data_IF_369698163184
#
_entry.id   IF_369698163184
#
_cell.length_a   1.000
_cell.length_b   1.000
_cell.length_c   1.000
_cell.angle_alpha   90.00
_cell.angle_beta   90.00
_cell.angle_gamma   90.00
#
_symmetry.space_group_name_H-M   'P 1'
#
loop_
_entity.id
_entity.type
_entity.pdbx_description
1 polymer ?
#
# COMPACT_ATOMS: atom_id res chain seq x y z
N UNK A 1 -6.78 -15.37 25.22
CA UNK A 1 -6.09 -14.54 23.95
C UNK A 1 -6.28 -12.73 23.73
N UNK A 2 -4.93 -12.54 24.18
CA UNK A 2 -5.40 -11.00 24.16
C UNK A 2 -5.17 -10.33 23.03
N UNK A 3 -6.19 -9.36 22.58
CA UNK A 3 -6.66 -8.48 21.31
C UNK A 3 -5.57 -7.83 21.03
N UNK A 4 -4.41 -7.84 20.01
CA UNK A 4 -4.04 -6.90 19.48
C UNK A 4 -4.47 -6.22 19.39
N UNK A 5 -4.73 -5.11 19.70
CA UNK A 5 -5.23 -3.53 19.13
C UNK A 5 -4.25 -2.95 18.37
N UNK A 6 -4.56 -3.07 16.48
CA UNK A 6 -3.32 -2.11 15.32
C UNK A 6 -3.87 -1.26 15.69
N UNK A 7 -3.59 0.10 15.74
CA UNK A 7 -3.41 1.14 15.42
C UNK A 7 -2.89 1.21 13.97
N UNK A 8 -3.39 0.85 12.79
CA UNK A 8 -2.78 1.17 11.52
C UNK A 8 -3.33 2.70 11.17
N UNK A 9 -2.31 3.25 11.21
CA UNK A 9 -2.41 4.72 10.96
C UNK A 9 -2.95 4.80 9.32
N UNK A 10 -3.78 4.79 9.00
CA UNK A 10 -4.56 5.03 8.01
C UNK A 10 -3.83 5.60 6.63
N UNK A 11 -3.06 5.16 6.35
CA UNK A 11 -2.40 5.13 5.17
C UNK A 11 -3.67 5.12 3.86
N UNK A 12 -4.14 6.15 3.22
CA UNK A 12 -5.11 6.35 2.36
C UNK A 12 -4.37 5.05 1.28
N UNK A 13 -5.03 3.93 1.13
CA UNK A 13 -4.82 3.01 0.15
C UNK A 13 -5.70 4.28 -0.90
N UNK A 14 -4.47 4.71 -2.42
CA UNK A 14 -5.17 4.70 -3.01
C UNK A 14 -5.42 3.98 -3.97
N UNK A 15 -6.93 3.32 -4.26
CA UNK A 15 -7.27 2.39 -5.52
C UNK A 15 -6.38 2.43 -6.18
N UNK A 16 -5.61 1.42 -6.13
CA UNK A 16 -4.29 1.26 -7.03
C UNK A 16 -5.00 -0.09 -7.49
N UNK A 17 -4.27 -0.03 -9.51
CA UNK A 17 -5.06 -0.66 -10.21
C UNK A 17 -4.46 -2.27 -9.83
N UNK A 18 -4.09 -2.75 -8.94
CA UNK A 18 -3.42 -3.70 -7.94
C UNK A 18 -4.04 -4.16 -6.78
N UNK A 19 -4.96 -2.98 -6.51
CA UNK A 19 -6.18 -2.92 -4.96
C UNK A 19 -6.94 -4.85 -4.95
N UNK A 20 -7.34 -5.54 -5.81
CA UNK A 20 -7.72 -6.92 -6.11
C UNK A 20 -6.86 -8.29 -5.80
N UNK A 21 -5.85 -8.16 -5.84
CA UNK A 21 -4.52 -9.12 -5.53
C UNK A 21 -4.63 -9.19 -4.51
N UNK A 22 -4.71 -10.41 -3.66
CA UNK A 22 -4.65 -11.09 -2.32
C UNK A 22 -3.61 -11.61 -2.11
N UNK A 23 -2.97 -12.15 -3.06
CA UNK A 23 -1.67 -13.03 -2.70
C UNK A 23 -1.35 -13.96 -3.80
N UNK A 24 -0.55 -14.75 -3.72
CA UNK A 24 0.03 -15.71 -5.24
C UNK A 24 -0.99 -16.87 -5.52
N UNK A 25 -1.84 -16.91 -4.97
CA UNK A 25 -2.72 -17.89 -5.01
C UNK A 25 -2.35 -19.80 -5.44
N UNK A 26 -1.59 -19.75 -4.88
CA UNK A 26 -0.39 -21.19 -4.66
C UNK A 26 -1.56 -21.85 -3.99
N UNK A 27 -1.37 -23.54 -4.03
CA UNK A 27 -1.68 -24.15 -3.17
C UNK A 27 -0.42 -24.43 -2.16
N UNK A 28 -0.31 -25.59 -1.17
CA UNK A 28 0.22 -25.87 -0.06
C UNK A 28 1.47 -27.00 -0.68
N UNK A 29 1.60 -27.01 -2.12
CA UNK A 29 2.77 -27.90 -2.94
C UNK A 29 3.36 -26.30 -3.47
N UNK A 30 2.39 -25.01 -3.50
CA UNK A 30 3.13 -23.92 -3.66
C UNK A 30 2.91 -24.23 -5.59
N UNK A 31 2.12 -25.13 -5.86
CA UNK A 31 1.36 -25.08 -7.39
C UNK A 31 0.24 -23.88 -7.73
N UNK A 32 0.68 -23.30 -8.95
CA UNK A 32 -0.35 -21.68 -9.36
C UNK A 32 -1.66 -22.70 -9.59
N UNK A 33 -2.88 -22.43 -8.86
CA UNK A 33 -3.98 -22.43 -9.52
C UNK A 33 -4.54 -21.50 -10.99
N UNK A 34 -5.47 -22.00 -11.33
CA UNK A 34 -5.28 -20.70 -12.76
C UNK A 34 -6.33 -19.89 -12.65
N UNK A 35 -7.02 -19.30 -11.52
CA UNK A 35 -7.48 -18.52 -11.35
C UNK A 35 -7.63 -18.28 -9.59
N UNK A 36 -7.08 -17.20 -9.17
CA UNK A 36 -6.92 -17.60 -7.47
C UNK A 36 -6.36 -15.97 -6.56
N UNK A 37 -6.45 -15.59 -5.84
CA UNK A 37 -6.40 -14.12 -5.42
C UNK A 37 -6.20 -12.91 -5.96
N UNK A 38 -6.88 -13.10 -6.64
CA UNK A 38 -6.78 -11.78 -8.06
C UNK A 38 -6.12 -11.99 -8.78
N UNK A 39 -5.02 -13.31 -8.94
CA UNK A 39 -3.95 -13.66 -10.17
C UNK A 39 -5.01 -14.44 -10.86
N UNK A 40 -4.67 -14.32 -12.34
CA UNK A 40 -4.93 -15.32 -13.27
C UNK A 40 -3.63 -15.86 -14.71
N UNK A 41 -3.74 -16.87 -14.24
CA UNK A 41 -2.52 -17.59 -14.90
C UNK A 41 -1.24 -17.13 -14.81
N UNK A 42 -0.05 -16.89 -15.35
CA UNK A 42 1.51 -17.29 -15.04
C UNK A 42 1.82 -17.90 -14.11
N UNK A 43 1.54 -19.36 -14.28
CA UNK A 43 1.91 -19.75 -13.45
C UNK A 43 3.30 -20.58 -12.94
N UNK A 44 3.89 -20.45 -13.76
CA UNK A 44 5.35 -20.16 -13.67
C UNK A 44 6.03 -19.45 -12.59
N UNK A 45 5.59 -18.37 -13.05
CA UNK A 45 6.16 -17.11 -12.43
C UNK A 45 5.73 -16.74 -10.62
N UNK A 46 4.36 -17.07 -10.90
CA UNK A 46 3.51 -17.27 -9.55
C UNK A 46 4.23 -18.28 -8.55
N UNK A 47 4.64 -19.38 -9.08
CA UNK A 47 5.26 -20.50 -8.42
C UNK A 47 6.78 -20.19 -8.14
N UNK A 48 7.12 -19.96 -9.04
CA UNK A 48 8.76 -19.01 -8.46
C UNK A 48 8.54 -17.99 -7.74
N UNK A 49 7.73 -17.20 -7.58
CA UNK A 49 7.58 -16.04 -6.63
C UNK A 49 7.21 -17.01 -5.34
N UNK A 50 5.98 -17.71 -5.32
CA UNK A 50 5.73 -19.08 -3.81
C UNK A 50 7.12 -19.18 -3.35
N UNK A 51 8.58 -19.71 -3.88
CA UNK A 51 9.57 -20.33 -3.84
C UNK A 51 10.41 -19.43 -3.13
N UNK A 52 10.01 -17.56 -3.57
CA UNK A 52 11.18 -16.95 -3.15
C UNK A 52 10.47 -16.73 -1.76
N UNK A 53 9.27 -16.27 -1.69
CA UNK A 53 8.38 -15.88 -0.85
C UNK A 53 9.16 -17.25 1.16
N UNK A 54 9.09 -18.23 0.48
CA UNK A 54 9.82 -19.14 1.51
C UNK A 54 10.76 -18.96 1.60
N UNK A 55 11.99 -18.23 0.72
CA UNK A 55 13.05 -18.33 0.96
C UNK A 55 13.44 -16.86 1.79
N UNK A 56 12.69 -15.89 1.58
CA UNK A 56 12.78 -15.01 2.35
C UNK A 56 12.19 -15.24 4.09
N UNK A 57 10.87 -15.84 3.88
CA UNK A 57 10.76 -15.87 5.11
C UNK A 57 11.58 -17.28 6.21
N UNK A 58 12.10 -17.69 5.26
CA UNK A 58 13.52 -18.68 5.82
C UNK A 58 15.06 -17.94 6.50
N UNK A 59 15.10 -16.59 5.86
CA UNK A 59 16.44 -15.96 5.90
C UNK A 59 17.16 -16.28 5.05
N UNK A 60 17.31 -16.91 3.92
CA UNK A 60 18.03 -17.42 3.18
C UNK A 60 18.20 -16.75 1.70
N UNK A 61 17.50 -15.03 1.59
CA UNK A 61 17.72 -14.26 0.70
C UNK A 61 18.70 -13.29 0.76
N UNK A 62 19.62 -13.32 2.01
CA UNK A 62 20.39 -12.66 1.86
C UNK A 62 21.62 -11.66 0.83
N UNK A 63 21.33 -10.74 0.30
CA UNK A 63 22.46 -10.33 -0.66
C UNK A 63 21.89 -10.52 -1.96
N UNK A 64 20.25 -10.83 -2.02
CA UNK A 64 19.73 -11.51 -3.45
C UNK A 64 18.72 -10.45 -3.70
N UNK A 65 18.64 -9.93 -4.72
CA UNK A 65 17.26 -9.34 -5.57
C UNK A 65 16.59 -9.97 -6.49
N UNK A 66 15.32 -9.62 -7.10
CA UNK A 66 14.48 -10.22 -7.90
C UNK A 66 14.41 -9.74 -8.74
N UNK A 67 14.58 -10.11 -10.10
CA UNK A 67 14.22 -9.31 -11.65
C UNK A 67 13.38 -9.49 -12.14
N UNK A 68 11.79 -9.25 -12.33
CA UNK A 68 10.76 -9.32 -13.07
C UNK A 68 10.94 -8.95 -14.70
N UNK A 69 11.46 -10.44 -15.26
CA UNK A 69 11.29 -9.46 -16.72
C UNK A 69 10.71 -10.58 -17.55
N UNK A 70 9.71 -9.39 -18.77
CA UNK A 70 8.76 -9.98 -19.76
C UNK A 70 8.51 -8.58 -20.09
N UNK A 71 7.07 -8.99 -21.47
CA UNK A 71 6.87 -8.20 -22.07
C UNK A 71 5.37 -6.85 -21.48
N UNK A 72 5.70 -6.02 -21.77
CA UNK A 72 4.39 -5.06 -20.85
C UNK A 72 3.26 -6.26 -21.00
N UNK A 73 2.77 -5.34 -19.75
CA UNK A 73 1.30 -5.63 -19.57
C UNK A 73 1.28 -7.36 -19.24
N UNK A 74 2.31 -8.01 -18.92
CA UNK A 74 2.31 -9.67 -18.39
C UNK A 74 2.21 -9.95 -16.89
N UNK A 75 1.91 -9.01 -15.73
CA UNK A 75 1.28 -8.65 -14.71
C UNK A 75 3.00 -8.70 -13.93
N UNK A 76 3.73 -8.47 -13.99
CA UNK A 76 5.08 -8.16 -13.59
C UNK A 76 4.97 -7.31 -11.91
N UNK A 77 4.21 -6.44 -12.42
CA UNK A 77 4.07 -5.32 -11.06
C UNK A 77 2.54 -6.08 -9.75
N UNK A 78 1.70 -6.89 -10.92
CA UNK A 78 1.15 -7.61 -10.07
C UNK A 78 1.33 -8.82 -9.19
N UNK A 79 2.48 -9.60 -9.40
CA UNK A 79 3.28 -10.98 -8.66
C UNK A 79 3.55 -9.82 -7.75
N UNK A 80 4.77 -8.61 -7.88
CA UNK A 80 5.21 -7.94 -7.05
C UNK A 80 4.21 -7.48 -5.89
N UNK A 81 3.36 -7.07 -6.09
CA UNK A 81 2.05 -6.86 -4.87
C UNK A 81 1.80 -8.09 -4.21
N UNK A 82 1.70 -8.95 -5.17
CA UNK A 82 1.05 -10.73 -4.54
C UNK A 82 2.02 -11.33 -3.22
N UNK A 83 3.61 -10.96 -4.36
CA UNK A 83 4.54 -11.52 -3.15
C UNK A 83 4.75 -10.80 -1.86
N UNK A 84 4.33 -9.18 -2.12
CA UNK A 84 4.49 -8.79 -0.60
C UNK A 84 3.04 -8.83 0.18
N UNK A 85 1.87 -9.52 -0.18
CA UNK A 85 1.01 -9.64 0.50
C UNK A 85 1.08 -10.81 0.91
N UNK A 86 1.92 -11.30 0.36
CA UNK A 86 2.26 -13.00 0.98
C UNK A 86 3.26 -13.08 2.15
N UNK A 87 3.84 -11.80 2.11
CA UNK A 87 5.18 -11.57 2.85
C UNK A 87 4.17 -11.43 4.39
N UNK A 88 3.15 -10.81 4.11
CA UNK A 88 2.85 -10.49 5.58
C UNK A 88 1.62 -8.98 4.96
N UNK A 89 0.83 -8.71 5.94
CA UNK A 89 -0.37 -7.22 5.92
C UNK A 89 0.08 -6.37 6.31
N UNK A 90 1.36 -6.13 6.87
CA UNK A 90 1.59 -5.28 7.59
C UNK A 90 3.14 -4.95 6.95
N UNK A 91 3.84 -5.67 5.83
CA UNK A 91 4.78 -5.04 5.29
C UNK A 91 5.18 -4.05 4.10
N UNK A 92 5.56 -3.02 4.48
CA UNK A 92 5.87 -1.64 3.46
C UNK A 92 5.82 -2.49 2.27
N UNK A 93 5.01 -1.66 1.27
CA UNK A 93 5.13 -2.11 -0.09
C UNK A 93 5.66 -0.46 -0.70
N UNK A 94 6.63 -0.34 -1.14
CA UNK A 94 7.23 1.14 -2.32
C UNK A 94 7.36 0.16 -3.56
N UNK A 95 6.70 1.02 -4.43
CA UNK A 95 6.58 1.42 -5.67
C UNK A 95 6.89 2.71 -6.58
N UNK A 96 8.11 2.61 -6.98
CA UNK A 96 8.91 3.76 -7.62
C UNK A 96 8.65 3.33 -9.04
N UNK A 97 9.00 4.32 -9.97
CA UNK A 97 9.23 3.95 -11.54
C UNK A 97 11.16 4.73 -10.94
N UNK A 98 11.79 3.74 -11.94
CA UNK A 98 13.76 4.35 -12.04
C UNK A 98 13.31 5.68 -12.76
N UNK A 99 12.65 6.26 -13.07
CA UNK A 99 12.87 7.73 -13.76
C UNK A 99 12.17 8.60 -12.27
N UNK A 100 12.00 8.31 -11.39
CA UNK A 100 11.75 9.27 -10.87
C UNK A 100 13.01 9.35 -9.16
N UNK A 101 13.66 8.53 -10.05
CA UNK A 101 15.40 8.79 -9.51
C UNK A 101 15.48 10.11 -9.69
N UNK A 102 14.94 10.54 -10.78
CA UNK A 102 16.21 12.03 -11.41
C UNK A 102 15.34 13.06 -11.26
N UNK A 103 15.62 14.14 -10.19
CA UNK A 103 14.50 14.98 -9.49
C UNK A 103 15.90 16.30 -9.73
N UNK A 104 15.17 17.96 -10.51
CA UNK A 104 16.05 18.68 -10.26
C UNK A 104 16.24 19.17 -8.42
N UNK A 105 15.57 18.34 -7.81
CA UNK A 105 15.26 19.28 -6.43
C UNK A 105 16.24 18.17 -5.55
N UNK A 106 16.11 17.40 -5.51
CA UNK A 106 17.04 15.54 -5.09
C UNK A 106 17.77 15.12 -5.52
N UNK A 107 19.04 14.75 -4.91
CA UNK A 107 20.10 13.95 -5.40
C UNK A 107 19.83 12.24 -5.88
N UNK A 108 19.47 11.96 -7.00
CA UNK A 108 19.05 10.53 -7.41
C UNK A 108 19.58 9.71 -6.33
N UNK A 109 20.77 9.44 -5.64
CA UNK A 109 20.84 8.20 -4.96
C UNK A 109 20.64 8.70 -3.63
N UNK A 110 19.94 10.09 -3.08
CA UNK A 110 19.01 10.56 -2.23
C UNK A 110 17.65 9.85 -1.81
N UNK A 111 17.00 9.98 -3.51
CA UNK A 111 15.68 9.63 -3.69
C UNK A 111 15.76 8.08 -3.44
N UNK A 112 17.25 7.03 -3.99
CA UNK A 112 17.04 5.65 -3.90
C UNK A 112 16.64 5.47 -2.21
N UNK A 113 17.54 5.93 -1.40
CA UNK A 113 17.93 6.07 -0.19
C UNK A 113 16.61 6.36 0.48
N UNK A 114 15.89 6.87 0.28
CA UNK A 114 14.48 7.55 0.80
C UNK A 114 13.82 6.53 0.37
N UNK A 115 13.67 5.79 -0.72
CA UNK A 115 12.49 4.77 -1.37
C UNK A 115 13.16 3.44 -0.70
N UNK A 116 14.65 3.32 -0.36
CA UNK A 116 14.99 2.05 0.49
C UNK A 116 14.45 2.14 2.06
N UNK A 117 14.46 3.46 2.93
CA UNK A 117 14.18 3.41 3.93
C UNK A 117 12.99 3.85 4.63
N UNK A 118 12.11 4.21 3.22
CA UNK A 118 10.30 3.58 3.12
C UNK A 118 10.02 2.11 2.93
N UNK A 119 10.79 1.21 2.41
CA UNK A 119 10.76 -0.27 2.52
C UNK A 119 11.03 -1.04 3.23
N UNK A 120 11.61 0.12 4.62
CA UNK A 120 12.17 -0.81 6.07
C UNK A 120 11.27 -0.50 6.92
N UNK A 121 10.59 -1.59 7.33
CA UNK A 121 8.90 -1.32 8.69
C UNK A 121 10.31 -1.30 9.94
N UNK A 122 9.70 -0.87 11.07
CA UNK A 122 10.08 -1.25 12.29
C UNK A 122 8.56 -1.46 13.13
N UNK A 123 8.24 -2.70 13.53
CA UNK A 123 7.11 -2.58 14.16
C UNK A 123 7.50 -2.95 15.74
N UNK A 124 7.13 -1.51 16.28
CA UNK A 124 7.44 -1.42 17.67
C UNK A 124 6.38 -1.48 18.97
N UNK A 125 6.47 -2.29 19.73
CA UNK A 125 5.94 -3.08 20.66
C UNK A 125 5.76 -1.89 22.17
N UNK A 126 4.59 -1.53 22.63
CA UNK A 126 4.59 -0.24 23.45
C UNK A 126 3.32 -1.24 24.79
N UNK A 127 4.03 -1.30 26.15
CA UNK A 127 3.19 -1.43 26.84
C UNK A 127 2.84 -0.24 27.58
N UNK A 128 1.29 0.18 27.28
CA UNK A 128 0.73 1.31 28.23
C UNK A 128 -0.32 0.88 29.42
N UNK A 129 -0.18 1.87 30.14
CA UNK A 129 -1.67 1.64 31.12
C UNK A 129 -3.16 2.40 30.55
N UNK A 130 -3.76 1.99 30.21
CA UNK A 130 -5.24 2.17 30.09
C UNK A 130 -6.36 1.37 30.55
N UNK A 131 -7.14 2.32 30.37
CA UNK A 131 -8.61 2.46 30.90
C UNK A 131 -9.60 1.82 29.60
N UNK A 132 -10.29 0.86 30.24
CA UNK A 132 -10.88 0.09 29.39
C UNK A 132 -11.89 -0.42 29.15
N UNK A 133 -13.22 -0.12 28.54
CA UNK A 133 -14.38 -1.00 29.15
C UNK A 133 -15.78 -0.23 27.95
N UNK A 134 -16.71 -1.04 28.15
CA UNK A 134 -18.38 -0.04 28.20
C UNK A 134 -18.63 1.16 28.67
N UNK A 135 -18.87 2.24 27.97
CA UNK A 135 -19.49 3.52 28.75
C UNK A 135 -20.91 3.08 28.68
N UNK A 136 -21.06 2.91 29.89
CA UNK A 136 -22.24 2.90 31.24
C UNK A 136 -22.76 4.14 31.20
N UNK A 137 -22.01 5.08 31.69
CA UNK A 137 -22.52 6.31 31.99
C UNK A 137 -21.59 7.81 31.24
N UNK A 138 -22.13 8.88 31.16
CA UNK A 138 -21.46 9.60 30.23
C UNK A 138 -22.36 11.46 30.69
N UNK A 139 -21.73 11.84 31.50
CA UNK A 139 -22.51 13.17 32.06
C UNK A 139 -21.55 14.37 31.78
N UNK A 140 -22.34 15.30 31.07
CA UNK A 140 -21.65 16.27 30.96
C UNK A 140 -22.41 17.32 31.83
N UNK A 141 -20.81 17.86 32.56
CA UNK A 141 -21.04 19.41 32.68
C UNK A 141 -20.81 20.76 31.77
N UNK A 142 -22.32 21.28 31.33
CA UNK A 142 -22.47 22.05 29.73
C UNK A 142 -22.32 23.51 30.47
N UNK A 143 -21.44 24.33 29.57
CA UNK A 143 -21.06 25.90 30.01
C UNK A 143 -21.28 26.54 28.60
N UNK A 144 -21.55 27.70 28.72
CA UNK A 144 -21.97 28.98 27.69
C UNK A 144 -20.26 28.68 27.14
N UNK A 145 -20.37 28.49 25.36
CA UNK A 145 -19.15 28.56 24.97
C UNK A 145 -18.73 30.33 24.88
N UNK A 146 -17.48 30.58 25.36
CA UNK A 146 -17.10 32.33 25.59
C UNK A 146 -16.89 32.80 24.07
N UNK A 147 -16.75 32.37 22.93
CA UNK A 147 -16.90 32.86 21.60
C UNK A 147 -18.59 32.82 20.62
N UNK A 148 -19.31 31.94 21.50
CA UNK A 148 -20.63 31.98 21.06
C UNK A 148 -21.73 31.50 22.34
N UNK A 149 -22.11 32.38 23.00
CA UNK A 149 -22.99 32.12 23.54
C UNK A 149 -24.57 31.29 23.72
N UNK A 150 -24.80 31.27 22.51
CA UNK A 150 -25.89 30.15 22.04
C UNK A 150 -25.36 29.27 22.29
N UNK A 151 -24.37 28.25 21.88
CA UNK A 151 -24.03 27.21 21.96
C UNK A 151 -22.93 26.58 23.40
N UNK A 152 -23.35 25.71 23.99
CA UNK A 152 -23.13 24.90 25.14
C UNK A 152 -21.96 24.05 25.06
N UNK A 153 -20.28 23.91 25.43
CA UNK A 153 -19.41 23.22 25.44
C UNK A 153 -19.20 22.32 26.86
N UNK A 154 -18.69 21.05 26.79
CA UNK A 154 -18.79 20.05 27.89
C UNK A 154 -16.90 21.21 28.70
N UNK A 155 -17.04 21.61 30.21
CA UNK A 155 -16.62 21.63 30.59
C UNK A 155 -15.52 20.82 31.46
N UNK A 156 -16.20 19.48 31.99
CA UNK A 156 -16.28 18.67 32.77
C UNK A 156 -17.17 17.48 32.16
N UNK A 157 -16.66 16.21 32.43
CA UNK A 157 -17.59 14.82 32.40
C UNK A 157 -17.41 13.84 33.62
N UNK A 158 -18.32 13.16 34.31
CA UNK A 158 -18.43 12.07 34.48
C UNK A 158 -18.51 10.68 33.92
N UNK A 159 -17.64 10.21 33.41
CA UNK A 159 -17.32 8.80 32.99
C UNK A 159 -17.69 7.71 33.79
N UNK A 160 -18.50 6.82 33.42
CA UNK A 160 -18.16 5.62 34.22
C UNK A 160 -17.91 4.17 32.61
N UNK A 161 -16.96 3.79 32.92
CA UNK A 161 -16.70 2.36 32.57
C UNK A 161 -17.03 1.05 33.00
N UNK A 162 -17.41 0.48 32.43
CA UNK A 162 -17.71 -1.06 32.41
C UNK A 162 -16.99 -2.40 31.80
N UNK A 163 -16.55 -3.39 32.33
CA UNK A 163 -16.27 -4.64 31.90
C UNK A 163 -17.06 -5.73 32.66
N UNK A 164 -16.85 -7.04 32.29
CA UNK A 164 -17.29 -8.22 32.52
C UNK A 164 -17.28 -8.32 34.38
N UNK A 165 -15.93 -7.54 34.95
CA UNK A 165 -15.83 -7.77 36.05
C UNK A 165 -16.07 -6.66 36.83
N UNK A 166 -15.56 -5.46 35.96
CA UNK A 166 -15.56 -4.40 37.19
C UNK A 166 -16.23 -3.29 36.41
N UNK A 167 -16.64 -1.96 37.41
CA UNK A 167 -17.71 -1.13 36.90
C UNK A 167 -16.83 0.22 38.28
N UNK A 168 -16.49 1.10 37.00
CA UNK A 168 -15.75 2.39 37.59
C UNK A 168 -16.21 3.28 37.07
N UNK A 169 -16.28 4.41 38.11
CA UNK A 169 -16.51 5.90 37.68
C UNK A 169 -15.18 6.88 38.47
N UNK A 170 -15.38 7.62 36.78
CA UNK A 170 -14.27 8.78 36.78
C UNK A 170 -14.49 10.30 36.47
N UNK A 171 -13.64 11.31 37.32
CA UNK A 171 -13.88 12.59 36.72
C UNK A 171 -13.08 12.68 36.04
N UNK A 172 -13.55 13.92 34.75
CA UNK A 172 -13.15 13.78 33.75
C UNK A 172 -12.81 15.30 33.32
N UNK A 173 -11.82 15.80 33.37
CA UNK A 173 -11.43 17.43 33.11
C UNK A 173 -11.80 18.03 31.29
N UNK A 174 -11.74 19.09 31.43
CA UNK A 174 -12.80 19.66 30.25
C UNK A 174 -12.05 19.25 28.69
N UNK A 175 -10.55 18.92 28.68
CA UNK A 175 -10.01 18.65 27.65
C UNK A 175 -10.47 16.96 27.21
N UNK A 176 -10.34 16.19 28.18
CA UNK A 176 -10.84 15.08 27.55
C UNK A 176 -12.43 14.86 27.56
N UNK A 177 -13.10 15.96 27.99
CA UNK A 177 -15.12 15.80 27.83
C UNK A 177 -14.72 16.46 26.66
N UNK A 178 -14.45 17.20 26.19
CA UNK A 178 -14.60 17.99 24.67
C UNK A 178 -14.06 17.00 23.71
N UNK A 179 -13.06 16.65 23.73
CA UNK A 179 -12.75 15.17 22.85
C UNK A 179 -13.77 14.15 22.74
N UNK A 180 -14.62 13.62 24.04
CA UNK A 180 -15.77 12.95 24.22
C UNK A 180 -17.05 12.60 23.36
N UNK A 181 -16.98 14.42 23.74
CA UNK A 181 -17.88 15.43 22.56
C UNK A 181 -17.64 15.24 21.89
N UNK A 182 -16.85 16.23 21.32
CA UNK A 182 -16.54 15.81 19.78
C UNK A 182 -16.81 15.16 18.58
N UNK A 183 -15.93 13.49 19.69
CA UNK A 183 -15.92 12.19 18.80
C UNK A 183 -17.04 11.32 18.96
N UNK A 184 -18.08 12.09 19.55
CA UNK A 184 -19.68 11.39 19.40
C UNK A 184 -19.64 10.45 20.38
N UNK A 185 -18.93 9.72 21.65
CA UNK A 185 -18.76 8.92 22.09
C UNK A 185 -20.25 8.70 22.83
N UNK A 186 -21.24 8.07 23.10
CA UNK A 186 -22.25 7.61 23.74
C UNK A 186 -22.21 6.23 24.38
N UNK A 187 -23.06 6.54 25.46
CA UNK A 187 -23.71 5.00 26.58
C UNK A 187 -23.78 4.06 25.47
N UNK A 188 -23.10 2.61 25.37
CA UNK A 188 -23.10 1.62 24.86
C UNK A 188 -21.83 1.42 24.41
N UNK A 189 -21.23 2.76 23.77
CA UNK A 189 -19.52 2.25 23.22
C UNK A 189 -18.59 1.73 23.98
N UNK A 190 -17.71 0.98 23.19
CA UNK A 190 -16.55 0.25 23.80
C UNK A 190 -15.53 1.27 23.35
N UNK A 191 -14.69 1.95 24.93
CA UNK A 191 -13.85 2.96 24.49
C UNK A 191 -12.50 2.16 25.31
N UNK A 192 -10.78 2.90 24.44
CA UNK A 192 -9.79 2.74 25.64
C UNK A 192 -9.72 4.02 25.16
N UNK A 193 -8.97 4.38 26.86
CA UNK A 193 -8.32 5.85 26.99
C UNK A 193 -6.88 5.51 27.55
N UNK A 194 -5.88 5.93 27.00
CA UNK A 194 -4.68 6.17 27.18
C UNK A 194 -4.61 7.16 28.34
N UNK A 195 -3.77 6.00 29.91
CA UNK A 195 -3.67 7.26 30.49
C UNK A 195 -2.97 8.24 30.95
N UNK A 196 -1.36 7.82 30.05
CA UNK A 196 -0.50 9.25 29.85
C UNK A 196 -1.01 10.31 29.01
N UNK A 197 -1.20 9.71 27.72
CA UNK A 197 -1.43 10.60 26.65
C UNK A 197 -3.35 11.43 26.89
N UNK A 198 -3.88 10.65 27.08
CA UNK A 198 -5.25 11.07 27.36
C UNK A 198 -5.97 10.68 26.05
N UNK A 199 -5.81 10.31 24.96
CA UNK A 199 -5.92 9.75 23.86
C UNK A 199 -6.92 8.99 23.72
N UNK A 200 -7.73 8.98 23.34
CA UNK A 200 -9.64 7.75 23.14
C UNK A 200 -9.54 7.66 21.75
N UNK A 201 -9.98 5.74 22.15
CA UNK A 201 -9.69 5.53 20.56
C UNK A 201 -11.02 4.76 21.32
N UNK A 202 -12.55 5.14 19.93
CA UNK A 202 -14.04 3.80 19.88
C UNK A 202 -13.68 3.04 18.89
N UNK A 203 -13.68 1.37 19.89
CA UNK A 203 -13.37 -0.11 19.46
C UNK A 203 -14.51 0.15 18.58
N UNK A 204 -15.60 0.28 19.02
CA UNK A 204 -17.18 -0.16 18.18
C UNK A 204 -18.62 0.35 19.49
N UNK A 205 -19.27 -0.43 19.02
CA UNK A 205 -20.83 -0.27 20.05
C UNK A 205 -20.81 -1.71 20.51
N UNK A 206 -20.72 -1.96 22.03
CA UNK A 206 -21.22 -3.16 22.68
C UNK A 206 -22.18 -4.56 22.33
N UNK A 207 -22.10 -5.34 21.92
CA UNK A 207 -23.42 -6.44 21.40
C UNK A 207 -24.02 -6.31 22.54
N UNK A 208 -24.09 -5.42 24.15
CA UNK A 208 -25.42 -5.16 24.55
C UNK A 208 -26.28 -3.80 24.77
N UNK A 209 -25.77 -3.45 23.79
CA UNK A 209 -25.94 -1.66 23.23
C UNK A 209 -26.76 -1.95 21.85
N UNK A 210 -26.00 -2.89 21.03
CA UNK A 210 -26.88 -3.22 19.87
C UNK A 210 -28.64 -3.04 19.78
N UNK A 211 -29.43 -2.56 19.10
CA UNK A 211 -30.74 -2.77 18.68
C UNK A 211 -30.83 -3.44 17.83
N UNK A 212 -32.13 -4.46 17.88
CA UNK A 212 -32.24 -5.29 16.62
C UNK A 212 -32.77 -4.36 14.94
N UNK A 213 -32.85 -3.16 15.44
CA UNK A 213 -33.25 -2.04 14.34
C UNK A 213 -32.17 -0.93 14.22
N UNK A 214 -30.78 -0.87 14.79
CA UNK A 214 -30.01 0.07 14.28
C UNK A 214 -29.67 0.09 12.57
N UNK A 215 -29.48 0.92 12.02
CA UNK A 215 -29.08 1.19 10.52
C UNK A 215 -27.60 1.64 10.62
N UNK A 216 -26.69 1.55 11.69
CA UNK A 216 -25.69 2.34 12.19
C UNK A 216 -24.49 0.98 11.78
N UNK A 217 -23.80 1.35 10.73
CA UNK A 217 -22.59 0.62 10.37
C UNK A 217 -21.47 0.72 11.71
N UNK A 218 -21.89 0.66 12.88
CA UNK A 218 -20.63 0.48 13.89
C UNK A 218 -20.26 -0.63 14.61
N UNK A 219 -19.35 -1.08 14.16
CA UNK A 219 -18.29 -2.45 14.60
C UNK A 219 -18.99 -2.90 15.68
N UNK A 220 -19.10 -4.23 15.80
CA UNK A 220 -20.22 -4.38 16.97
C UNK A 220 -19.23 -5.54 17.43
N UNK A 221 -18.93 -4.83 19.32
CA UNK A 221 -17.39 -5.39 19.92
C UNK A 221 -17.92 -6.02 21.32
N UNK A 222 -17.61 -7.35 21.76
CA UNK A 222 -17.69 -7.40 23.19
C UNK A 222 -17.55 -6.82 24.04
N UNK A 223 -18.17 -6.56 25.53
CA UNK A 223 -17.51 -6.27 26.44
C UNK A 223 -16.46 -7.10 26.99
N UNK A 224 -15.40 -5.95 27.11
CA UNK A 224 -14.45 -6.52 28.03
C UNK A 224 -14.41 -7.13 28.99
N UNK A 225 -13.49 -8.31 28.99
CA UNK A 225 -12.66 -8.63 30.47
C UNK A 225 -12.16 -8.49 31.34
N UNK A 226 -12.21 -8.20 32.21
CA UNK A 226 -10.43 -7.75 33.78
C UNK A 226 -10.79 -6.72 33.85
N UNK A 227 -9.98 -5.88 35.22
CA UNK A 227 -10.09 -4.85 35.52
C UNK A 227 -10.48 -3.70 34.56
N UNK A 228 -11.23 -2.32 34.32
CA UNK A 228 -11.21 -1.27 33.95
C UNK A 228 -9.89 -0.98 33.57
N UNK A 229 -8.75 -0.52 34.48
CA UNK A 229 -7.68 -0.28 34.53
C UNK A 229 -6.75 -1.41 34.58
N UNK A 230 -5.89 -1.55 33.00
CA UNK A 230 -5.24 -2.02 32.84
C UNK A 230 -4.00 -1.91 31.44
N UNK A 231 -2.91 -3.33 31.91
CA UNK A 231 -1.70 -2.62 30.90
C UNK A 231 -2.36 -3.46 29.38
N UNK A 232 -2.18 -2.61 28.45
CA UNK A 232 -2.33 -3.09 26.96
C UNK A 232 -1.36 -3.19 26.13
N UNK A 233 -0.67 -4.09 25.49
CA UNK A 233 -0.12 -3.50 24.75
C UNK A 233 -0.19 -3.43 23.27
N UNK A 234 0.50 -2.06 22.96
CA UNK A 234 0.32 -1.49 21.82
C UNK A 234 1.22 -1.96 20.43
N UNK A 235 0.56 -2.47 19.45
CA UNK A 235 2.01 -2.49 18.29
C UNK A 235 1.76 -1.45 17.14
N UNK A 236 2.70 -1.15 17.12
CA UNK A 236 2.73 -0.17 15.82
C UNK A 236 3.66 -0.01 14.69
N UNK A 237 3.31 0.23 13.47
CA UNK A 237 4.63 -0.31 12.23
C UNK A 237 4.78 1.43 11.46
N UNK A 238 5.75 1.63 11.75
CA UNK A 238 6.39 2.99 11.04
C UNK A 238 7.47 2.49 10.32
N UNK A 239 8.11 3.90 9.28
CA UNK A 239 8.91 2.86 8.52
C UNK A 239 10.12 3.34 8.73
N UNK A 240 11.65 3.46 8.65
CA UNK A 240 12.90 3.81 8.90
C UNK A 240 12.86 5.40 8.70
N UNK A 241 12.42 5.30 7.34
CA UNK A 241 12.20 6.88 6.67
C UNK A 241 10.72 7.89 7.82
N UNK A 242 9.76 7.07 7.84
CA UNK A 242 8.83 8.11 8.71
C UNK A 242 9.74 8.29 10.50
N UNK A 243 10.55 7.54 10.55
CA UNK A 243 11.40 7.84 11.82
C UNK A 243 12.73 8.87 11.75
N UNK A 244 13.07 8.87 10.22
CA UNK A 244 13.93 10.25 9.33
C UNK A 244 13.57 11.32 9.83
N UNK A 245 12.30 11.57 9.01
CA UNK A 245 11.55 12.48 8.96
C UNK A 245 11.28 13.54 10.38
N UNK A 246 10.08 12.45 11.39
CA UNK A 246 10.24 12.92 12.84
C UNK A 246 11.65 13.62 13.10
N UNK A 247 12.75 12.60 13.71
CA UNK A 247 13.78 13.36 14.07
C UNK A 247 14.35 14.63 13.51
N UNK A 248 14.40 14.41 12.11
CA UNK A 248 14.89 15.61 11.19
C UNK A 248 14.00 16.91 11.60
N UNK A 249 12.58 16.89 12.08
CA UNK A 249 11.78 18.11 12.43
C UNK A 249 11.84 18.48 13.49
N UNK A 250 12.81 17.45 14.62
CA UNK A 250 12.84 17.88 15.95
C UNK A 250 14.31 18.14 16.29
N UNK A 251 15.10 18.14 15.15
CA UNK A 251 16.68 18.58 15.78
C UNK A 251 16.83 20.32 15.19
N UNK A 252 15.93 21.00 14.59
CA UNK A 252 15.71 22.50 14.55
C UNK A 252 14.90 23.40 14.86
N UNK A 253 14.72 24.10 15.51
CA UNK A 253 14.37 25.34 15.75
C UNK A 253 14.28 26.21 14.34
N UNK A 254 15.20 26.44 13.58
CA UNK A 254 15.49 27.06 12.73
C UNK A 254 14.81 26.12 11.64
N UNK A 255 14.20 25.17 11.41
CA UNK A 255 13.85 24.11 10.06
C UNK A 255 12.01 24.96 10.02
N UNK A 256 11.78 25.67 11.14
CA UNK A 256 10.39 26.47 10.58
C UNK A 256 10.74 27.79 9.84
N UNK A 257 11.56 28.15 9.68
CA UNK A 257 12.17 29.58 8.60
C UNK A 257 12.43 28.95 7.60
N UNK A 258 13.13 28.32 7.11
CA UNK A 258 14.08 27.80 6.28
C UNK A 258 12.54 26.89 5.48
N UNK A 259 12.89 27.05 3.82
CA UNK A 259 12.03 25.49 2.81
C UNK A 259 12.91 24.18 3.43
N UNK A 260 11.82 23.59 3.12
CA UNK A 260 12.14 22.35 3.80
C UNK A 260 12.97 21.38 3.44
N UNK A 261 13.93 20.92 3.79
CA UNK A 261 14.64 20.70 3.02
C UNK A 261 14.33 19.21 2.39
N UNK A 262 14.26 18.60 1.43
CA UNK A 262 13.94 17.17 1.13
C UNK A 262 14.81 16.27 1.36
N UNK A 263 16.07 16.67 1.48
CA UNK A 263 17.19 15.83 1.38
C UNK A 263 17.26 15.13 2.90
N UNK A 264 17.33 14.58 3.59
CA UNK A 264 17.52 14.00 5.09
C UNK A 264 19.00 13.69 5.12
N UNK A 265 19.68 14.56 6.61
CA UNK A 265 21.19 14.27 6.71
C UNK A 265 21.72 12.71 6.94
N UNK A 266 22.80 12.62 6.90
CA UNK A 266 23.43 10.75 7.34
C UNK A 266 23.14 10.71 8.64
N UNK A 267 24.00 12.28 9.64
CA UNK A 267 23.67 11.61 10.61
C UNK A 267 22.49 12.04 11.56
N UNK A 268 21.30 11.88 11.43
CA UNK A 268 20.13 11.93 11.51
C UNK A 268 19.76 10.61 11.38
N UNK A 269 20.04 9.90 10.15
CA UNK A 269 19.52 8.60 9.92
C UNK A 269 20.51 7.39 10.49
N UNK A 270 22.07 7.79 10.97
CA UNK A 270 22.85 6.94 11.55
C UNK A 270 22.23 7.14 13.43
N UNK A 271 22.00 8.34 13.35
CA UNK A 271 21.00 8.19 15.07
C UNK A 271 19.92 7.40 14.98
N UNK A 272 18.89 7.49 13.90
CA UNK A 272 18.03 6.55 14.14
C UNK A 272 17.78 5.50 13.80
N UNK A 273 18.90 4.80 13.43
CA UNK A 273 19.62 3.43 12.77
C UNK A 273 19.52 2.99 14.44
N UNK A 274 20.76 3.84 15.63
CA UNK A 274 21.48 3.40 17.07
C UNK A 274 20.02 3.07 17.35
N UNK A 275 19.01 4.08 17.10
CA UNK A 275 18.06 4.06 18.14
C UNK A 275 16.90 2.92 17.99
N UNK A 276 16.54 2.89 16.84
CA UNK A 276 16.08 1.41 16.16
C UNK A 276 16.60 0.48 16.75
N UNK A 277 18.18 -0.02 16.47
CA UNK A 277 18.99 -1.31 16.85
C UNK A 277 18.13 -1.91 18.72
N UNK A 278 18.27 -0.11 19.33
CA UNK A 278 18.48 -0.64 20.62
C UNK A 278 17.68 -0.85 20.99
N UNK A 279 16.38 -0.74 20.46
CA UNK A 279 14.88 -1.04 20.63
C UNK A 279 14.57 -2.21 20.26
N UNK A 280 15.55 -2.60 19.30
CA UNK A 280 15.66 -4.74 19.24
C UNK A 280 16.21 -5.19 19.87
N UNK A 281 17.43 -5.05 20.12
CA UNK A 281 17.94 -5.61 21.62
C UNK A 281 17.21 -5.34 22.83
N UNK A 282 16.62 -4.28 23.22
CA UNK A 282 16.03 -4.46 24.58
C UNK A 282 14.42 -5.21 23.86
N UNK A 283 14.12 -6.25 22.82
CA UNK A 283 13.19 -6.57 22.30
C UNK A 283 11.86 -5.85 22.39
N UNK A 284 11.61 -4.30 22.43
CA UNK A 284 10.87 -3.75 22.03
C UNK A 284 10.32 -2.92 20.92
N UNK A 285 11.37 -3.72 19.66
CA UNK A 285 10.84 -3.62 18.72
C UNK A 285 11.50 -4.47 17.53
N UNK A 286 10.96 -4.91 16.70
CA UNK A 286 11.55 -5.90 15.28
C UNK A 286 11.36 -5.15 13.74
N UNK A 287 12.36 -5.45 13.36
CA UNK A 287 12.62 -5.04 11.77
C UNK A 287 11.67 -5.82 11.01
N UNK A 288 11.10 -5.44 9.91
CA UNK A 288 10.11 -5.68 9.39
C UNK A 288 11.00 -5.54 7.90
N UNK A 289 11.06 -6.54 7.29
CA UNK A 289 11.43 -5.94 5.87
C UNK A 289 10.42 -6.02 4.90
N UNK A 290 10.50 -4.80 4.22
CA UNK A 290 9.10 -4.54 3.07
C UNK A 290 9.99 -4.83 1.90
N UNK A 291 8.96 -4.22 1.04
CA UNK A 291 9.34 -4.72 -0.35
C UNK A 291 9.51 -3.50 -0.94
N UNK A 292 11.17 -3.00 -1.90
CA UNK A 292 10.73 -2.01 -2.86
C UNK A 292 10.92 -2.67 -4.22
N UNK A 293 9.72 -2.18 -4.79
CA UNK A 293 10.03 -2.58 -6.37
C UNK A 293 9.93 -1.34 -7.05
N UNK A 294 11.12 -1.73 -7.91
CA UNK A 294 11.08 -0.43 -9.38
C UNK A 294 10.76 -0.68 -10.63
N UNK A 295 9.96 -0.10 -10.95
CA UNK A 295 9.68 -0.15 -12.35
C UNK A 295 10.41 0.34 -13.75
N UNK A 296 10.68 -0.10 -14.76
CA UNK A 296 11.58 0.66 -16.03
C UNK A 296 12.89 0.38 -14.99
N UNK A 297 13.51 -0.61 -14.68
CA UNK A 297 15.00 -0.22 -14.05
C UNK A 297 15.84 -0.27 -15.59
N UNK A 298 15.72 -0.11 -16.80
CA UNK A 298 16.90 0.23 -17.50
C UNK A 298 16.57 1.41 -18.09
N UNK A 299 15.94 2.11 -17.15
CA UNK A 299 15.90 3.50 -17.17
C UNK A 299 17.18 4.30 -16.15
N UNK A 300 17.62 3.59 -15.10
CA UNK A 300 18.66 3.89 -14.11
C UNK A 300 20.08 3.60 -14.94
N UNK A 301 20.95 4.42 -13.84
CA UNK A 301 22.15 4.06 -14.76
C UNK A 301 23.11 4.00 -13.79
N UNK A 302 24.55 4.02 -14.49
CA UNK A 302 25.19 2.50 -13.80
C UNK A 302 25.95 3.54 -12.19
N UNK A 303 25.91 4.57 -11.84
CA UNK A 303 26.00 5.09 -10.54
C UNK A 303 24.76 4.60 -9.71
N UNK A 304 23.73 4.54 -9.87
CA UNK A 304 22.25 4.20 -9.38
C UNK A 304 22.65 2.51 -9.40
N UNK A 305 23.19 2.05 -9.87
CA UNK A 305 23.01 0.57 -10.01
C UNK A 305 24.33 0.19 -9.22
N UNK A 306 25.36 1.16 -8.99
CA UNK A 306 26.44 0.44 -8.23
C UNK A 306 26.05 0.87 -6.89
N UNK A 307 25.10 2.34 -6.93
CA UNK A 307 24.70 2.67 -5.35
C UNK A 307 23.68 1.17 -4.73
N UNK A 308 22.54 0.69 -5.83
CA UNK A 308 22.29 -0.34 -5.36
C UNK A 308 23.09 -1.32 -5.09
N UNK A 309 23.56 -1.74 -6.16
CA UNK A 309 24.59 -3.02 -5.67
C UNK A 309 25.37 -3.25 -4.40
N UNK A 310 25.50 -1.97 -3.58
CA UNK A 310 25.73 -1.59 -2.42
C UNK A 310 25.30 -2.26 -1.07
N UNK A 311 24.15 -1.12 -1.19
CA UNK A 311 23.42 -0.87 -0.81
C UNK A 311 22.46 -2.45 -0.02
N UNK A 312 22.38 -3.70 -1.07
CA UNK A 312 21.92 -4.87 -1.24
C UNK A 312 22.62 -5.50 -0.49
N UNK A 313 23.76 -5.43 0.30
CA UNK A 313 25.13 -5.90 0.67
C UNK A 313 24.44 -5.83 2.71
N UNK A 314 23.59 -4.67 2.69
CA UNK A 314 23.16 -4.20 4.16
C UNK A 314 22.18 -4.92 4.56
N UNK A 315 22.60 -5.95 5.98
CA UNK A 315 21.81 -7.11 6.67
C UNK A 315 20.22 -6.22 6.75
N UNK A 316 20.02 -4.88 6.48
CA UNK A 316 18.85 -4.02 6.87
C UNK A 316 18.37 -3.97 5.56
N UNK A 317 18.66 -4.10 4.16
CA UNK A 317 18.49 -4.01 3.17
C UNK A 317 17.01 -4.52 2.80
N UNK A 318 15.91 -3.88 2.24
CA UNK A 318 14.45 -4.68 1.94
C UNK A 318 14.94 -5.38 0.71
N UNK A 319 13.88 -6.10 0.51
CA UNK A 319 13.47 -7.13 -0.89
C UNK A 319 13.48 -6.27 -1.75
N UNK A 320 14.13 -5.90 -3.02
CA UNK A 320 14.47 -5.73 -4.05
C UNK A 320 13.87 -6.64 -5.41
N UNK A 321 12.95 -5.45 -5.88
CA UNK A 321 12.34 -6.18 -6.97
C UNK A 321 12.78 -5.45 -8.36
N UNK A 322 13.24 -5.76 -9.17
CA UNK A 322 13.32 -4.75 -10.24
C UNK A 322 12.59 -5.45 -11.32
N UNK A 323 12.06 -4.63 -12.21
CA UNK A 323 11.08 -4.80 -13.40
C UNK A 323 11.88 -4.34 -14.73
N UNK A 324 11.79 -4.95 -15.59
CA UNK A 324 12.40 -5.07 -17.23
C UNK A 324 11.52 -5.75 -17.95
N UNK A 325 10.95 -4.40 -19.07
CA UNK A 325 10.27 -4.93 -20.12
C UNK A 325 11.37 -4.74 -21.45
N UNK A 326 12.80 -4.51 -21.04
CA UNK A 326 13.67 -4.52 -22.24
C UNK A 326 14.28 -5.53 -22.13
N UNK A 327 14.76 -6.41 -23.60
CA UNK A 327 16.05 -7.24 -23.99
C UNK A 327 17.23 -6.85 -23.85
N UNK A 328 17.94 -6.87 -24.72
CA UNK A 328 19.20 -6.28 -24.33
C UNK A 328 19.00 -4.38 -24.88
N UNK A 329 19.48 -3.39 -23.68
CA UNK A 329 19.54 -2.20 -23.67
C UNK A 329 20.88 -1.64 -23.66
N UNK A 330 21.32 -0.76 -23.55
CA UNK A 330 22.33 0.15 -22.96
C UNK A 330 21.82 0.61 -21.64
N UNK A 331 23.31 0.57 -21.23
CA UNK A 331 23.57 0.99 -19.72
C UNK A 331 23.71 2.31 -19.64
N UNK A 332 22.75 3.26 -18.86
CA UNK A 332 22.73 4.64 -19.43
C UNK A 332 23.73 4.95 -18.20
N UNK A 333 24.82 5.93 -18.89
CA UNK A 333 25.84 6.28 -18.93
C UNK A 333 27.17 5.76 -19.25
N UNK A 334 27.07 4.83 -19.94
CA UNK A 334 27.90 3.95 -21.08
C UNK A 334 27.22 3.84 -22.13
N UNK A 335 28.58 2.85 -23.00
CA UNK A 335 28.85 2.49 -24.22
C UNK A 335 28.17 1.08 -24.34
N UNK A 336 27.84 0.45 -22.65
CA UNK A 336 27.69 -0.86 -22.41
C UNK A 336 26.50 -1.00 -22.93
N UNK A 337 26.06 -2.58 -23.83
CA UNK A 337 24.94 -2.93 -24.01
C UNK A 337 24.69 -4.39 -23.52
N UNK A 338 23.95 -4.49 -22.46
CA UNK A 338 23.66 -5.41 -21.14
C UNK A 338 22.58 -6.17 -21.15
N UNK A 339 22.21 -7.33 -21.18
CA UNK A 339 20.41 -7.39 -20.61
C UNK A 339 19.94 -6.68 -20.10
N UNK A 340 18.55 -6.42 -20.08
CA UNK A 340 18.06 -5.75 -19.38
C UNK A 340 18.30 -4.00 -19.07
N UNK A 341 19.61 -3.81 -19.50
CA UNK A 341 20.44 -2.86 -19.53
C UNK A 341 20.43 -2.60 -17.70
N UNK A 342 21.03 -4.16 -17.69
CA UNK A 342 21.54 -3.78 -15.90
C UNK A 342 23.24 -4.51 -16.08
N UNK A 343 24.15 -3.56 -15.31
CA UNK A 343 25.33 -4.42 -15.59
C UNK A 343 25.54 -5.89 -15.32
N UNK A 344 26.16 -6.65 -15.35
CA UNK A 344 26.26 -7.98 -15.33
C UNK A 344 26.94 -8.49 -14.02
N UNK A 345 27.65 -7.54 -13.09
CA UNK A 345 27.58 -8.20 -11.91
C UNK A 345 26.43 -7.94 -10.97
N UNK A 346 25.70 -6.94 -11.13
CA UNK A 346 24.35 -6.73 -10.28
C UNK A 346 23.50 -8.24 -11.00
N UNK A 347 23.35 -8.03 -12.40
CA UNK A 347 22.19 -9.41 -12.70
C UNK A 347 22.70 -10.73 -12.33
N UNK A 348 24.01 -10.89 -11.96
CA UNK A 348 24.28 -12.35 -11.31
C UNK A 348 23.74 -12.10 -9.95
N UNK A 349 23.30 -11.28 -9.36
CA UNK A 349 22.92 -11.52 -7.30
C UNK A 349 21.24 -11.62 -7.64
N UNK A 350 20.98 -11.24 -9.08
CA UNK A 350 19.42 -10.90 -9.18
C UNK A 350 18.80 -12.86 -9.15
N UNK A 351 17.74 -13.18 -8.74
CA UNK A 351 16.87 -14.23 -8.98
C UNK A 351 15.90 -13.49 -10.42
N UNK A 352 15.96 -14.51 -11.47
CA UNK A 352 15.57 -13.46 -12.47
C UNK A 352 13.26 -14.70 -12.92
N UNK A 353 12.50 -14.07 -12.71
CA UNK A 353 11.61 -14.47 -12.61
C UNK A 353 11.17 -13.71 -13.98
N UNK A 354 10.74 -14.33 -15.09
CA UNK A 354 10.03 -14.40 -16.50
C UNK A 354 8.51 -14.54 -16.72
N UNK A 355 8.09 -13.62 -17.22
CA UNK A 355 6.46 -13.68 -17.58
C UNK A 355 6.05 -13.37 -18.71
N UNK A 356 5.43 -14.18 -19.44
CA UNK A 356 4.70 -14.44 -20.58
C UNK A 356 3.90 -13.95 -21.58
N UNK A 357 3.18 -13.27 -22.39
CA UNK A 357 1.76 -13.11 -22.96
C UNK A 357 0.94 -13.95 -22.97
N UNK A 358 -0.27 -13.36 -22.25
CA UNK A 358 -1.51 -14.25 -21.71
C UNK A 358 -1.99 -14.68 -22.99
N UNK A 359 -2.90 -15.97 -22.64
CA UNK A 359 -3.62 -16.84 -23.24
C UNK A 359 -4.72 -16.55 -23.78
N UNK A 360 -5.75 -16.82 -24.88
CA UNK A 360 -6.83 -15.94 -24.82
C UNK A 360 -7.55 -16.42 -23.91
N UNK A 361 -7.67 -17.17 -23.34
CA UNK A 361 -8.29 -17.32 -22.66
C UNK A 361 -8.34 -16.85 -20.73
N UNK A 362 -6.76 -16.81 -20.62
CA UNK A 362 -6.72 -15.86 -19.44
C UNK A 362 -7.13 -14.11 -19.19
N UNK A 363 -6.65 -13.76 -21.08
CA UNK A 363 -7.29 -12.55 -21.34
C UNK A 363 -8.61 -12.06 -21.17
N UNK A 364 -9.63 -13.19 -21.38
CA UNK A 364 -11.07 -13.13 -21.67
C UNK A 364 -11.12 -13.23 -20.40
N UNK A 365 -10.70 -14.34 -19.47
CA UNK A 365 -10.64 -13.90 -17.75
C UNK A 365 -10.32 -12.28 -16.68
N UNK A 366 -9.74 -12.37 -17.54
CA UNK A 366 -8.98 -11.04 -17.08
C UNK A 366 -9.65 -9.56 -17.04
N UNK A 367 -10.36 -9.66 -18.26
CA UNK A 367 -11.42 -8.99 -18.93
C UNK A 367 -12.68 -8.91 -17.71
N UNK A 368 -13.44 -9.90 -17.59
CA UNK A 368 -14.13 -10.65 -17.08
C UNK A 368 -14.07 -9.94 -15.41
N UNK A 369 -12.46 -10.25 -14.76
CA UNK A 369 -12.28 -10.15 -13.33
C UNK A 369 -12.29 -8.26 -13.51
N UNK A 370 -11.86 -7.51 -14.09
CA UNK A 370 -12.09 -5.93 -14.57
C UNK A 370 -13.42 -4.89 -14.41
N UNK A 371 -13.99 -5.48 -15.38
CA UNK A 371 -14.86 -5.91 -15.85
C UNK A 371 -16.51 -5.62 -14.25
N UNK A 372 -16.29 -7.17 -13.38
CA UNK A 372 -16.73 -7.30 -12.42
C UNK A 372 -16.13 -6.22 -11.53
N UNK A 373 -14.99 -5.71 -10.99
CA UNK A 373 -14.44 -4.61 -10.37
C UNK A 373 -14.96 -3.16 -10.28
N UNK A 374 -15.45 -3.06 -11.77
CA UNK A 374 -15.68 -1.87 -12.09
C UNK A 374 -17.12 -1.60 -11.96
N UNK A 375 -17.56 -2.30 -11.45
CA UNK A 375 -19.20 -2.37 -11.62
C UNK A 375 -19.75 -2.77 -13.12
N UNK A 376 -19.30 -2.79 -14.16
CA UNK A 376 -19.06 -2.54 -15.70
C UNK A 376 -20.45 -3.98 -16.24
N UNK A 377 -21.05 -4.40 -16.41
CA UNK A 377 -21.63 -5.32 -17.15
C UNK A 377 -21.78 -5.50 -18.36
N UNK A 378 -21.16 -6.86 -18.91
CA UNK A 378 -20.75 -6.77 -20.19
C UNK A 378 -21.69 -7.92 -20.93
N UNK A 379 -21.77 -7.75 -22.32
CA UNK A 379 -22.47 -8.85 -23.13
C UNK A 379 -21.55 -9.95 -24.06
N UNK A 380 -22.06 -10.57 -23.75
CA UNK A 380 -20.93 -11.81 -24.46
C UNK A 380 -20.57 -11.40 -25.70
N UNK A 381 -20.79 -11.06 -26.55
CA UNK A 381 -20.43 -10.33 -28.15
C UNK A 381 -19.50 -8.95 -27.66
N UNK A 382 -19.64 -7.94 -26.96
CA UNK A 382 -18.66 -7.19 -25.95
C UNK A 382 -17.32 -7.96 -25.07
N UNK A 383 -17.69 -9.15 -24.86
CA UNK A 383 -16.38 -9.31 -24.19
C UNK A 383 -15.92 -9.98 -25.21
N UNK A 384 -16.35 -10.94 -26.21
CA UNK A 384 -15.40 -11.75 -27.28
C UNK A 384 -14.94 -10.92 -27.85
N UNK A 385 -15.16 -9.55 -28.27
CA UNK A 385 -14.47 -8.30 -29.20
C UNK A 385 -13.67 -7.74 -28.19
N UNK A 386 -13.48 -7.41 -27.12
CA UNK A 386 -12.61 -7.13 -26.15
C UNK A 386 -11.32 -7.96 -26.00
N UNK A 387 -11.99 -9.36 -25.77
CA UNK A 387 -10.88 -10.22 -25.49
C UNK A 387 -10.09 -10.59 -27.14
N UNK A 388 -10.62 -10.27 -28.27
CA UNK A 388 -10.07 -10.03 -29.94
C UNK A 388 -8.88 -8.68 -29.91
N UNK A 389 -9.34 -7.82 -29.27
CA UNK A 389 -8.43 -6.54 -29.12
C UNK A 389 -7.16 -6.69 -28.32
N UNK A 390 -7.42 -7.24 -27.39
CA UNK A 390 -6.50 -7.53 -26.22
C UNK A 390 -5.46 -8.66 -26.72
N UNK A 391 -5.75 -9.89 -27.70
CA UNK A 391 -4.80 -10.56 -28.29
C UNK A 391 -4.26 -10.01 -29.60
N UNK A 392 -4.56 -9.07 -30.65
CA UNK A 392 -4.06 -8.37 -31.20
C UNK A 392 -3.39 -7.40 -31.15
N UNK A 393 -3.76 -6.38 -30.04
CA UNK A 393 -3.05 -5.33 -29.58
C UNK A 393 -2.28 -5.72 -27.47
N UNK A 394 -3.15 -5.39 -27.10
CA UNK A 394 -2.58 -5.11 -25.50
C UNK A 394 -3.86 -6.05 -24.98
N UNK A 395 -3.60 -6.71 -23.62
CA UNK A 395 -4.61 -6.77 -22.52
C UNK A 395 -4.58 -5.23 -22.55
N UNK A 396 -3.73 -4.12 -21.90
CA UNK A 396 -3.66 -2.78 -21.24
C UNK A 396 -4.44 -2.34 -22.14
N UNK A 397 -4.64 -2.40 -23.18
CA UNK A 397 -5.45 -1.31 -23.92
C UNK A 397 -7.07 -2.07 -24.18
N UNK A 398 -6.96 -3.37 -23.89
CA UNK A 398 -8.73 -3.88 -23.99
C UNK A 398 -9.33 -3.42 -22.58
N UNK A 399 -8.52 -3.84 -21.67
CA UNK A 399 -8.97 -2.89 -19.94
C UNK A 399 -9.38 -1.47 -19.90
N UNK A 400 -8.48 -1.21 -20.75
CA UNK A 400 -8.69 0.60 -20.79
C UNK A 400 -9.95 0.94 -21.68
N UNK A 401 -10.22 0.27 -22.43
CA UNK A 401 -11.55 0.14 -23.62
C UNK A 401 -13.03 0.28 -22.77
N UNK A 402 -12.64 -0.54 -21.66
CA UNK A 402 -14.04 -1.10 -20.81
C UNK A 402 -14.45 0.28 -20.51
N UNK A 403 -13.97 1.16 -19.42
CA UNK A 403 -14.37 2.48 -19.31
C UNK A 403 -15.32 3.44 -20.35
N UNK A 404 -14.23 3.93 -21.58
CA UNK A 404 -14.86 4.70 -22.76
C UNK A 404 -16.05 3.96 -23.16
N UNK A 405 -16.04 2.30 -23.11
CA UNK A 405 -17.44 1.80 -23.44
C UNK A 405 -18.79 1.75 -22.72
N UNK A 406 -18.00 1.98 -21.52
CA UNK A 406 -19.72 1.97 -19.89
C UNK A 406 -20.28 3.18 -20.48
N UNK A 407 -19.43 4.61 -20.62
CA UNK A 407 -19.73 5.84 -21.16
C UNK A 407 -20.64 5.68 -21.99
N UNK A 408 -20.08 5.08 -23.07
CA UNK A 408 -20.90 5.05 -24.44
C UNK A 408 -22.44 4.20 -24.21
N UNK A 409 -22.18 3.51 -23.42
CA UNK A 409 -23.28 2.56 -23.01
C UNK A 409 -24.95 3.39 -22.38
N UNK A 410 -23.83 4.31 -21.51
CA UNK A 410 -24.49 5.06 -20.38
C UNK A 410 -25.38 6.11 -21.43
N UNK A 411 -24.50 6.38 -22.50
CA UNK A 411 -25.61 7.58 -23.64
C UNK A 411 -26.15 6.71 -24.12
N UNK A 412 -26.77 5.63 -24.47
CA UNK A 412 -28.21 4.72 -24.98
C UNK A 412 -29.08 4.92 -23.60
N UNK A 413 -28.73 5.35 -22.81
CA UNK A 413 -29.33 4.92 -21.52
C UNK A 413 -29.39 3.40 -20.84
N UNK A 414 -28.02 2.52 -21.53
CA UNK A 414 -27.92 1.18 -20.97
C UNK A 414 -26.68 1.03 -19.74
N UNK A 415 -27.37 0.18 -18.54
CA UNK A 415 -26.56 0.03 -17.95
C UNK A 415 -25.43 -1.00 -18.07
N UNK A 416 -25.57 -2.02 -19.63
CA UNK A 416 -24.78 -2.87 -19.91
C UNK A 416 -24.28 -2.99 -21.12
N UNK A 417 -23.01 -2.43 -21.63
CA UNK A 417 -21.77 -2.99 -22.71
C UNK A 417 -22.38 -3.83 -24.01
N UNK A 418 -22.43 -3.01 -24.49
CA UNK A 418 -23.07 -3.97 -25.57
C UNK A 418 -21.79 -3.84 -27.09
N UNK A 419 -21.81 -5.16 -28.15
CA UNK A 419 -20.78 -4.88 -29.10
C UNK A 419 -20.39 -3.24 -29.72
N UNK A 420 -21.89 -2.50 -30.23
CA UNK A 420 -21.45 -1.45 -30.70
C UNK A 420 -20.93 -0.49 -29.72
N UNK A 421 -20.70 -0.67 -28.45
CA UNK A 421 -20.35 0.83 -27.52
C UNK A 421 -18.84 0.01 -27.55
N UNK A 422 -18.48 -0.88 -27.70
CA UNK A 422 -16.76 -1.28 -27.58
C UNK A 422 -16.14 -1.16 -28.92
N UNK A 423 -16.59 -0.88 -30.45
CA UNK A 423 -16.53 -1.15 -31.41
C UNK A 423 -16.35 0.78 -31.91
N UNK A 424 -17.71 1.78 -30.97
CA UNK A 424 -16.77 3.26 -30.66
C UNK A 424 -16.04 3.01 -30.41
N UNK A 425 -15.78 2.77 -29.35
CA UNK A 425 -14.35 3.15 -28.70
C UNK A 425 -13.11 3.12 -29.55
N UNK A 426 -13.09 1.54 -29.62
CA UNK A 426 -11.86 1.12 -30.29
C UNK A 426 -11.69 2.13 -31.70
N UNK A 427 -12.55 2.69 -32.19
CA UNK A 427 -12.78 3.98 -33.57
C UNK A 427 -12.31 4.91 -32.88
N UNK A 428 -12.23 5.30 -32.02
CA UNK A 428 -12.12 6.70 -31.32
C UNK A 428 -10.65 7.05 -30.37
N UNK A 429 -9.85 5.92 -29.99
CA UNK A 429 -8.90 5.51 -28.76
C UNK A 429 -7.72 4.79 -29.66
N UNK A 430 -7.34 5.48 -30.28
CA UNK A 430 -5.85 4.55 -31.25
C UNK A 430 -5.21 3.39 -30.11
N UNK A 431 -4.68 2.45 -30.35
CA UNK A 431 -3.68 1.76 -29.88
C UNK A 431 -2.27 1.79 -30.24
N UNK A 432 -1.10 1.72 -29.46
CA UNK A 432 0.74 1.94 -29.81
C UNK A 432 0.37 2.09 -30.62
N UNK A 433 0.08 0.83 -31.91
CA UNK A 433 0.48 0.37 -33.08
C UNK A 433 -0.13 1.30 -34.04
N UNK A 434 -1.30 1.20 -33.91
CA UNK A 434 -2.29 2.27 -34.75
C UNK A 434 -2.19 3.67 -34.49
N UNK A 435 -1.43 4.62 -33.79
CA UNK A 435 -0.95 5.32 -32.70
C UNK A 435 1.01 5.59 -33.79
N UNK A 436 1.36 4.94 -33.92
CA UNK A 436 2.70 5.09 -34.35
C UNK A 436 2.69 4.93 -35.80
N UNK A 437 1.56 4.38 -36.53
CA UNK A 437 1.59 4.27 -38.23
C UNK A 437 0.64 5.43 -38.58
N UNK A 438 -0.22 6.11 -37.59
CA UNK A 438 -0.56 7.70 -37.78
C UNK A 438 0.53 8.58 -37.81
N UNK A 439 1.02 8.54 -36.86
CA UNK A 439 2.21 9.36 -36.46
C UNK A 439 3.40 9.18 -37.76
N UNK A 440 3.93 8.04 -38.08
CA UNK A 440 4.50 7.77 -39.65
C UNK A 440 3.96 8.96 -41.05
N UNK A 441 2.84 8.04 -41.15
CA UNK A 441 1.73 8.86 -41.86
C UNK A 441 1.72 10.42 -42.14
N UNK A 442 2.02 11.13 -41.09
CA UNK A 442 2.12 12.72 -40.72
C UNK A 442 3.15 13.14 -40.78
N UNK A 443 4.10 12.27 -40.65
CA UNK A 443 5.64 13.01 -39.99
C UNK A 443 6.42 14.29 -40.46
N UNK A 444 6.25 14.22 -41.71
CA UNK A 444 6.61 15.33 -42.49
C UNK A 444 5.58 16.49 -42.30
N UNK A 445 4.32 16.86 -42.19
CA UNK A 445 3.28 17.68 -41.90
C UNK A 445 3.53 17.67 -40.05
N UNK A 446 4.01 17.35 -39.84
CA UNK A 446 4.17 17.12 -38.24
C UNK A 446 5.61 17.77 -37.57
N UNK A 447 6.43 17.52 -38.53
CA UNK A 447 7.53 18.15 -38.64
C UNK A 447 7.44 19.80 -38.82
N UNK A 448 6.71 20.21 -39.47
CA UNK A 448 6.66 21.27 -40.12
C UNK A 448 7.20 22.09 -41.16
N UNK A 449 7.64 21.03 -42.38
CA UNK A 449 8.38 21.02 -43.06
C UNK A 449 7.47 21.52 -44.40
#
# INVERSE_FOLDING_TARGET
>A
MAGEIREITQTFERISAHSHIRGLGLDENLRAKDVADGLVGQKRAREAAGVIVRLIKSGKMAGRGILMAGPPGTGKTAIAVAISKELGKDIPFVQVSASEFYSAEMKKTEALIQAMRKAIGVRIRETRTVLEGEVVGLDYNMVPNPYNPTQKIPESATLTLATKDEKRTFSVGGRLAMQFFTQGIEVGDVIVIDKETGRIGKLGRSEKAKKKYDLGDDEVVPVPSGKVEKEKEFTYVVTLHDLDEANARRTSIFSLFSPPSREIDNEVREAVDEQVKRLVEEGRAELVPGVLFIDETHLMDIELFAFMNRAMESEMAPIIILASNRGFSRIRGTDIVAPHGIPLDLLDRLLIITTEPYSREEIKTIIEIRAAESGIMLSNEAMEKLTDIGEKTSLRYAVQLLAPAYEFAKMRNSGKVELEDVERAASIFADVSQSSAYLKKWEEKMLGM
#
